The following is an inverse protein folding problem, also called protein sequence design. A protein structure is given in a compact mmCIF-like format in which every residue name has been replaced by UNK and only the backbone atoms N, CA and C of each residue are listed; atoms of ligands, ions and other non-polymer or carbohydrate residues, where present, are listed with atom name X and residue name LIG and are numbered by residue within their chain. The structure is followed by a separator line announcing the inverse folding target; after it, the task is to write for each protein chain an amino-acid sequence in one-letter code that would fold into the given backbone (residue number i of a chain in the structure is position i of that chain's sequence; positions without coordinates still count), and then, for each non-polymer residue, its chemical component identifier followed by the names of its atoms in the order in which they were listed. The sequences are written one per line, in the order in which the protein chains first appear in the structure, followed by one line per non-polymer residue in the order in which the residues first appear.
data_IF_460932031337
#
_entry.id   IF_460932031337
#
_cell.length_a   1.000
_cell.length_b   1.000
_cell.length_c   1.000
_cell.angle_alpha   90.00
_cell.angle_beta   90.00
_cell.angle_gamma   90.00
#
_symmetry.space_group_name_H-M   'P 1'
#
loop_
_entity.id
_entity.type
_entity.pdbx_description
1 polymer ?
#
# COMPACT_ATOMS: atom_id res chain seq x y z
N UNK A 1 -8.54 7.35 8.23
CA UNK A 1 -8.49 7.72 6.52
C UNK A 1 -9.77 8.88 5.77
N UNK A 2 -9.82 9.53 6.03
CA UNK A 2 -10.99 10.39 5.21
C UNK A 2 -11.50 9.89 3.91
N UNK A 3 -12.46 10.49 3.56
CA UNK A 3 -13.02 10.25 2.44
C UNK A 3 -12.54 10.72 0.85
N UNK A 4 -11.97 12.08 1.46
CA UNK A 4 -11.40 12.62 0.45
C UNK A 4 -9.51 11.58 0.20
N UNK A 5 -9.08 11.38 1.14
CA UNK A 5 -7.86 10.44 0.72
C UNK A 5 -8.33 9.51 0.18
N UNK A 6 -9.50 8.69 0.40
CA UNK A 6 -9.87 7.51 -0.07
C UNK A 6 -9.64 7.80 -1.78
N UNK A 7 -10.57 8.92 -2.30
CA UNK A 7 -10.65 9.33 -3.42
C UNK A 7 -9.17 9.57 -3.99
N UNK A 8 -8.23 9.88 -3.37
CA UNK A 8 -7.10 10.60 -3.41
C UNK A 8 -6.23 8.93 -4.16
N UNK A 9 -6.29 7.97 -3.68
CA UNK A 9 -5.49 6.99 -3.62
C UNK A 9 -6.54 5.65 -4.07
N UNK A 10 -7.34 5.68 -4.96
CA UNK A 10 -8.29 4.56 -5.04
C UNK A 10 -8.07 4.20 -6.18
N UNK A 11 -7.44 4.46 -7.34
CA UNK A 11 -6.84 3.67 -8.49
C UNK A 11 -5.60 3.10 -8.10
N UNK A 12 -4.40 3.48 -7.70
CA UNK A 12 -3.57 2.94 -6.87
C UNK A 12 -3.78 1.53 -5.80
N UNK A 13 -4.67 2.15 -5.05
CA UNK A 13 -5.05 0.93 -3.92
C UNK A 13 -6.40 -0.03 -4.83
N UNK A 14 -6.57 0.16 -5.39
CA UNK A 14 -7.44 -0.82 -6.54
C UNK A 14 -6.75 -1.76 -7.82
N UNK A 15 -5.68 -0.88 -8.10
CA UNK A 15 -4.42 -1.64 -8.76
C UNK A 15 -3.64 -2.76 -8.04
N UNK A 16 -3.08 -2.05 -6.60
CA UNK A 16 -2.74 -2.80 -5.13
C UNK A 16 -3.67 -3.85 -5.40
N UNK A 17 -4.79 -3.71 -5.17
CA UNK A 17 -5.54 -5.09 -4.74
C UNK A 17 -5.67 -6.45 -6.09
N UNK A 18 -5.57 -5.95 -6.83
CA UNK A 18 -5.75 -6.73 -7.66
C UNK A 18 -4.23 -7.53 -8.04
N UNK A 19 -3.40 -7.13 -7.53
CA UNK A 19 -1.84 -7.45 -8.21
C UNK A 19 -1.25 -8.33 -6.51
N UNK A 20 -1.92 -7.64 -5.31
CA UNK A 20 -1.60 -8.27 -4.23
C UNK A 20 -2.91 -8.60 -3.08
N UNK A 21 -2.52 -9.83 -2.61
CA UNK A 21 -4.14 -10.19 -1.78
C UNK A 21 -4.02 -9.29 -0.37
N UNK A 22 -3.50 -8.64 -0.05
CA UNK A 22 -3.68 -8.10 1.07
C UNK A 22 -2.79 -6.75 1.71
N UNK A 23 -4.31 -6.08 1.73
CA UNK A 23 -4.05 -4.55 2.70
C UNK A 23 -4.51 -3.90 3.88
N UNK A 24 -3.86 -3.46 4.68
CA UNK A 24 -4.65 -3.05 5.64
C UNK A 24 -4.43 -1.45 5.94
N UNK A 25 -4.71 -0.30 5.90
CA UNK A 25 -4.00 0.82 6.02
C UNK A 25 -4.69 1.31 7.00
N UNK A 26 -4.12 1.78 8.49
CA UNK A 26 -4.58 2.33 9.37
C UNK A 26 -4.05 3.82 9.74
N UNK A 27 -4.76 5.02 9.88
CA UNK A 27 -4.59 6.33 9.94
C UNK A 27 -3.35 5.82 11.79
N UNK A 28 -2.34 7.26 11.98
CA UNK A 28 -1.33 6.83 12.92
C UNK A 28 -2.33 7.64 13.76
N UNK A 29 -2.05 7.20 14.98
CA UNK A 29 -2.90 8.34 16.58
C UNK A 29 -1.99 9.77 16.34
N UNK A 30 -1.40 9.53 16.08
CA UNK A 30 -0.58 11.02 16.13
C UNK A 30 0.16 11.51 15.45
N UNK A 31 -0.40 12.58 14.29
CA UNK A 31 0.09 13.29 12.95
C UNK A 31 -0.99 13.01 12.06
N UNK A 32 -0.59 13.44 10.38
CA UNK A 32 -1.42 12.97 9.48
C UNK A 32 -0.51 11.16 8.61
N UNK A 33 -0.22 10.91 9.66
CA UNK A 33 0.51 9.33 8.60
C UNK A 33 -0.47 8.32 8.91
N UNK A 34 0.19 7.50 8.17
CA UNK A 34 -0.31 6.20 7.78
C UNK A 34 0.05 5.15 7.70
N UNK A 35 0.19 3.79 8.61
CA UNK A 35 0.38 2.44 8.61
C UNK A 35 -0.03 1.31 8.04
N UNK A 36 1.04 1.22 6.74
CA UNK A 36 0.34 -0.16 5.95
C UNK A 36 0.67 -1.03 6.11
N UNK A 37 0.44 -2.20 6.25
CA UNK A 37 0.54 -3.72 6.30
C UNK A 37 0.23 -4.66 5.45
N UNK A 38 0.87 -5.12 4.79
CA UNK A 38 1.07 -6.03 3.78
C UNK A 38 0.15 -7.52 4.33
N UNK A 39 0.10 -8.00 5.28
CA UNK A 39 -0.31 -9.74 5.89
C UNK A 39 -1.30 -9.31 7.25
N UNK A 40 -2.12 -9.99 7.32
CA UNK A 40 -2.28 -10.48 8.58
C UNK A 40 -2.16 -10.77 9.99
N UNK A 41 -0.84 -11.08 9.38
CA UNK A 41 0.32 -11.46 10.94
C UNK A 41 0.81 -10.27 11.04
N UNK A 42 1.18 -9.80 10.39
CA UNK A 42 2.24 -8.32 10.02
C UNK A 42 0.95 -6.91 11.30
N UNK A 43 -0.39 -7.50 10.98
CA UNK A 43 -1.62 -6.18 11.43
C UNK A 43 -1.10 -7.18 13.03
N UNK A 44 -1.64 -8.22 12.95
CA UNK A 44 -1.36 -8.50 14.41
C UNK A 44 -0.60 -8.60 15.56
N UNK A 45 0.44 -8.27 14.90
CA UNK A 45 1.89 -8.46 15.75
C UNK A 45 2.26 -6.81 15.75
N UNK A 46 1.40 -5.86 15.32
CA UNK A 46 1.78 -4.11 15.20
C UNK A 46 3.01 -3.75 14.22
N UNK A 47 3.79 -4.99 13.77
CA UNK A 47 4.75 -5.02 12.96
C UNK A 47 4.04 -4.44 11.41
N UNK A 48 3.93 -2.86 11.05
CA UNK A 48 3.61 -2.19 9.70
C UNK A 48 4.84 -2.40 9.00
N UNK A 49 4.72 -2.83 8.08
CA UNK A 49 5.62 -3.06 6.61
C UNK A 49 5.88 -1.54 6.22
N UNK A 50 4.74 -0.41 5.99
CA UNK A 50 5.66 0.67 5.91
C UNK A 50 4.73 1.82 6.75
N UNK A 51 5.25 3.37 7.04
CA UNK A 51 4.94 3.70 7.60
C UNK A 51 5.11 5.35 6.44
N UNK A 52 4.01 5.60 6.13
CA UNK A 52 3.41 6.95 5.37
C UNK A 52 2.91 8.00 5.85
N UNK A 53 3.79 9.06 6.10
CA UNK A 53 4.03 10.46 6.39
C UNK A 53 2.77 11.43 6.66
N UNK A 54 2.31 11.00 5.07
CA UNK A 54 0.92 11.90 4.55
C UNK A 54 0.14 11.16 3.31
N UNK A 55 -0.68 11.27 2.76
CA UNK A 55 -1.40 10.73 1.81
C UNK A 55 -0.51 10.66 0.24
N UNK A 56 -0.24 11.75 -0.11
CA UNK A 56 0.67 11.41 -1.42
C UNK A 56 1.74 10.85 -0.94
N UNK A 57 2.45 10.53 -0.19
CA UNK A 57 3.41 9.39 0.00
C UNK A 57 2.77 8.08 -0.05
N UNK A 58 2.00 7.76 0.60
CA UNK A 58 0.84 6.60 0.60
C UNK A 58 0.38 6.45 -0.89
N UNK A 59 0.05 7.09 -1.44
CA UNK A 59 -0.07 6.87 -2.52
C UNK A 59 0.90 6.33 -4.29
N UNK A 60 1.97 6.89 -3.84
CA UNK A 60 3.39 6.88 -4.35
C UNK A 60 3.95 5.86 -3.93
N UNK A 61 4.04 4.87 -2.70
CA UNK A 61 4.33 3.83 -2.20
C UNK A 61 3.27 3.04 -2.97
N UNK A 62 2.19 3.05 -2.79
CA UNK A 62 1.10 1.90 -3.64
C UNK A 62 1.23 1.97 -5.11
N UNK A 63 1.64 2.86 -5.88
CA UNK A 63 2.14 3.21 -6.95
C UNK A 63 3.34 1.79 -7.00
N UNK A 64 4.65 2.38 -6.39
CA UNK A 64 5.74 1.85 -6.66
C UNK A 64 5.17 0.21 -6.04
N UNK A 65 5.06 -0.17 -5.05
CA UNK A 65 4.70 -1.53 -5.00
C UNK A 65 4.29 -2.29 -6.72
N UNK A 66 3.27 -2.04 -6.65
CA UNK A 66 2.78 -1.91 -8.22
C UNK A 66 3.34 -2.44 -9.56
N UNK A 67 4.19 -1.03 -9.44
CA UNK A 67 5.42 -1.04 -10.75
C UNK A 67 6.72 -1.88 -10.31
N UNK A 68 6.75 -2.45 -9.26
CA UNK A 68 7.53 -3.66 -8.23
C UNK A 68 8.00 -4.70 -9.07
N UNK A 69 6.44 -4.90 -9.07
CA UNK A 69 5.71 -6.46 -9.56
C UNK A 69 5.95 -6.75 -11.18
N UNK A 70 5.29 -5.21 -11.54
CA UNK A 70 5.19 -5.50 -13.31
C UNK A 70 6.67 -5.26 -14.04
N UNK A 71 7.42 -4.49 -12.93
CA UNK A 71 8.78 -4.71 -14.16
C UNK A 71 9.23 -6.13 -13.72
N UNK A 72 9.40 -6.87 -12.61
CA UNK A 72 9.23 -8.27 -12.42
C UNK A 72 8.56 -9.34 -13.41
N UNK A 73 7.53 -8.76 -13.86
CA UNK A 73 6.70 -9.51 -14.73
C UNK A 73 7.14 -9.46 -16.17
N UNK A 74 7.31 -8.24 -16.08
CA UNK A 74 8.03 -7.80 -17.70
C UNK A 74 9.48 -8.51 -17.80
N UNK A 75 10.08 -9.17 -17.06
CA UNK A 75 11.11 -10.19 -17.14
C UNK A 75 10.23 -11.40 -17.04
N UNK A 76 9.39 -11.85 -17.94
CA UNK A 76 8.97 -13.37 -18.17
C UNK A 76 10.72 -13.75 -18.50
N UNK A 77 11.11 -14.66 -17.82
CA UNK A 77 12.41 -15.74 -17.93
C UNK A 77 11.23 -16.93 -17.91
N UNK A 78 10.89 -16.96 -19.09
CA UNK A 78 10.89 -18.82 -18.95
C UNK A 78 11.71 -19.50 -17.94
N UNK A 79 10.77 -19.94 -16.81
CA UNK A 79 11.45 -21.60 -16.51
C UNK A 79 10.36 -22.44 -16.97
#
# INVERSE_FOLDING_TARGET
MTNKEKELIKDNLRAYNANFKYIKIVSADYGDGFYVFTSEERFKSGSWTQYCYNIDYLNGWLYGAVQAIHKRCGERKEL
#
